data_IF_198282339640
#
_entry.id   IF_198282339640
#
_cell.length_a   1.000
_cell.length_b   1.000
_cell.length_c   1.000
_cell.angle_alpha   90.00
_cell.angle_beta   90.00
_cell.angle_gamma   90.00
#
_symmetry.space_group_name_H-M   'P 1'
#
loop_
_entity.id
_entity.type
_entity.pdbx_description
1 polymer ?
#
# COMPACT_ATOMS: atom_id res chain seq x y z
N UNK A 1 21.26 -4.28 3.46
CA UNK A 1 20.67 -3.32 4.08
C UNK A 1 19.02 -4.08 4.55
N UNK A 2 18.82 -5.28 3.87
CA UNK A 2 17.49 -5.82 4.18
C UNK A 2 18.07 -6.92 5.08
N UNK A 3 19.34 -7.17 5.85
CA UNK A 3 19.84 -8.16 6.08
C UNK A 3 19.36 -8.94 7.88
N UNK A 4 17.93 -7.77 8.16
CA UNK A 4 17.10 -7.90 9.14
C UNK A 4 16.32 -8.87 9.10
N UNK A 5 15.47 -8.84 7.53
CA UNK A 5 13.90 -9.60 7.28
C UNK A 5 14.37 -11.11 7.20
N UNK A 6 14.09 -12.08 7.99
CA UNK A 6 13.98 -13.64 7.98
C UNK A 6 12.84 -14.33 7.34
N UNK A 7 13.08 -15.40 6.72
CA UNK A 7 12.41 -16.05 6.19
C UNK A 7 10.96 -16.48 6.82
N UNK A 8 11.38 -16.31 8.27
CA UNK A 8 10.14 -16.81 8.90
C UNK A 8 9.44 -15.51 9.16
N UNK A 9 9.70 -13.80 8.97
CA UNK A 9 9.23 -12.78 9.21
C UNK A 9 8.57 -12.47 8.18
N UNK A 10 8.69 -13.14 6.71
CA UNK A 10 7.88 -12.68 5.61
C UNK A 10 6.28 -14.12 6.03
N UNK A 11 6.79 -15.07 6.41
CA UNK A 11 6.08 -16.53 6.36
C UNK A 11 4.74 -15.82 7.65
N UNK A 12 4.97 -15.49 8.90
CA UNK A 12 4.32 -14.61 9.67
C UNK A 12 3.24 -13.86 9.07
N UNK A 13 3.83 -12.73 8.87
CA UNK A 13 3.34 -11.45 7.95
C UNK A 13 2.02 -11.80 6.79
N UNK A 14 2.38 -13.00 6.11
CA UNK A 14 1.68 -13.94 4.76
C UNK A 14 0.53 -14.46 5.47
N UNK A 15 0.85 -15.17 6.52
CA UNK A 15 0.20 -16.38 7.21
C UNK A 15 -0.55 -16.15 8.38
N UNK A 16 -0.02 -15.56 9.36
CA UNK A 16 -0.48 -14.97 10.56
C UNK A 16 -0.50 -13.70 11.21
N UNK A 17 -1.35 -13.14 12.08
CA UNK A 17 -2.17 -11.82 12.49
C UNK A 17 -0.49 -11.31 12.59
N UNK A 18 -0.56 -9.82 12.31
CA UNK A 18 0.53 -9.00 12.45
C UNK A 18 1.41 -9.16 13.97
N UNK A 19 2.67 -9.47 14.02
CA UNK A 19 3.14 -9.34 15.53
C UNK A 19 4.01 -7.62 15.37
N UNK A 20 3.97 -7.02 15.31
CA UNK A 20 4.42 -5.47 15.89
C UNK A 20 5.18 -5.97 16.96
N UNK A 21 7.14 -5.67 16.29
CA UNK A 21 8.01 -5.97 17.00
C UNK A 21 9.04 -4.75 17.06
N UNK A 22 9.64 -4.20 18.03
CA UNK A 22 10.64 -3.82 18.67
C UNK A 22 11.57 -3.37 17.94
N UNK A 23 12.67 -2.29 17.39
CA UNK A 23 14.22 -2.49 16.98
C UNK A 23 13.69 -2.69 15.34
N UNK A 24 13.30 -2.70 15.09
CA UNK A 24 12.74 -3.60 13.19
C UNK A 24 12.88 -2.11 12.34
N UNK A 25 12.71 -2.34 11.37
CA UNK A 25 13.52 -1.18 10.58
C UNK A 25 11.94 -0.60 9.75
N UNK A 26 11.61 0.61 10.63
CA UNK A 26 10.26 0.98 10.04
C UNK A 26 10.46 2.07 8.50
N UNK A 27 9.55 2.35 8.15
CA UNK A 27 9.45 2.84 7.14
C UNK A 27 8.36 3.49 6.76
N UNK A 28 7.93 3.99 8.18
CA UNK A 28 6.64 4.82 8.52
C UNK A 28 5.59 4.61 7.22
N UNK A 29 5.18 3.74 6.94
CA UNK A 29 4.25 3.14 6.25
C UNK A 29 2.90 2.90 7.03
N UNK A 30 3.10 2.66 8.15
CA UNK A 30 2.21 2.02 9.16
C UNK A 30 1.60 2.86 9.48
N UNK A 31 0.22 3.79 10.09
CA UNK A 31 -0.26 4.42 11.02
C UNK A 31 0.61 3.99 12.02
N UNK A 32 0.45 3.18 12.78
CA UNK A 32 1.38 2.80 13.93
C UNK A 32 2.35 3.32 14.59
N UNK A 33 3.20 3.55 13.33
CA UNK A 33 4.77 4.16 12.99
C UNK A 33 4.54 5.32 12.93
N UNK A 34 4.21 5.74 12.01
CA UNK A 34 3.86 6.97 11.14
C UNK A 34 2.77 8.16 12.48
N UNK A 35 1.83 7.91 13.40
CA UNK A 35 1.19 8.42 14.22
C UNK A 35 1.80 8.99 15.32
N UNK A 36 3.28 8.58 15.82
CA UNK A 36 4.09 9.60 16.75
C UNK A 36 3.80 10.49 16.81
N UNK A 37 3.05 11.25 16.82
CA UNK A 37 2.89 12.93 16.52
C UNK A 37 2.63 13.20 17.95
N UNK A 38 3.86 13.23 18.79
CA UNK A 38 4.34 13.94 20.31
C UNK A 38 2.99 14.38 20.97
N UNK A 39 1.83 14.75 20.12
CA UNK A 39 0.88 15.47 20.70
C UNK A 39 -0.54 14.53 21.20
N UNK A 40 -0.33 13.10 20.93
CA UNK A 40 -1.72 12.16 21.66
C UNK A 40 -1.04 10.84 22.23
N UNK A 41 0.14 10.98 22.45
CA UNK A 41 1.18 9.62 23.11
C UNK A 41 0.92 10.11 24.71
N UNK A 42 0.74 9.26 25.64
CA UNK A 42 1.13 9.32 26.73
C UNK A 42 2.56 9.10 27.15
N UNK A 43 3.44 8.75 26.39
CA UNK A 43 4.94 8.47 26.42
C UNK A 43 5.44 9.67 25.42
N UNK A 44 6.96 10.20 25.78
CA UNK A 44 7.40 10.91 24.47
C UNK A 44 7.76 9.93 23.56
N UNK A 45 7.30 10.21 22.18
CA UNK A 45 8.27 9.60 21.27
C UNK A 45 9.46 9.57 21.49
N UNK A 46 10.45 10.23 21.75
CA UNK A 46 12.14 9.97 21.55
C UNK A 46 12.58 9.20 22.91
N UNK A 47 11.45 8.85 23.56
CA UNK A 47 12.08 7.81 24.43
C UNK A 47 12.08 6.47 23.92
N UNK A 48 12.94 5.93 23.20
CA UNK A 48 12.55 4.86 22.73
C UNK A 48 12.79 3.31 23.78
N UNK A 49 13.45 3.53 24.92
CA UNK A 49 13.60 2.66 25.79
C UNK A 49 12.33 2.30 26.71
N UNK A 50 11.13 3.40 26.66
CA UNK A 50 9.47 3.29 26.66
C UNK A 50 8.36 3.03 25.31
N UNK A 51 8.84 3.89 24.32
CA UNK A 51 7.94 4.26 23.17
C UNK A 51 8.67 3.47 21.97
N UNK A 52 9.29 2.27 21.79
CA UNK A 52 9.67 1.69 21.08
C UNK A 52 9.39 1.67 19.69
N UNK A 53 10.11 1.92 18.37
CA UNK A 53 9.27 2.06 17.01
C UNK A 53 8.85 0.95 16.94
N UNK A 54 7.71 0.42 16.65
CA UNK A 54 7.03 -0.90 16.19
C UNK A 54 6.60 -1.68 14.46
N UNK A 55 7.47 -2.10 14.03
CA UNK A 55 6.63 -2.83 13.01
C UNK A 55 7.00 -4.19 12.67
N UNK A 56 6.46 -4.42 11.28
CA UNK A 56 6.39 -5.55 11.30
C UNK A 56 7.28 -5.55 9.69
N UNK A 57 8.58 -6.67 10.14
CA UNK A 57 9.51 -6.73 8.84
C UNK A 57 9.29 -7.31 7.92
N UNK A 58 8.69 -8.48 7.56
CA UNK A 58 8.08 -8.99 6.78
C UNK A 58 7.21 -8.23 5.76
N UNK A 59 6.24 -7.24 6.29
CA UNK A 59 4.93 -6.52 5.55
C UNK A 59 6.46 -4.80 4.91
N UNK A 60 7.37 -4.64 6.01
CA UNK A 60 7.89 -3.46 4.93
C UNK A 60 9.21 -4.14 4.44
N UNK A 61 9.31 -5.05 4.43
CA UNK A 61 10.39 -5.99 3.05
C UNK A 61 9.48 -6.18 1.64
N UNK A 62 8.04 -6.50 1.85
CA UNK A 62 7.53 -7.19 0.52
C UNK A 62 7.20 -5.43 0.13
N UNK A 63 6.51 -4.23 0.83
CA UNK A 63 6.35 -3.22 0.75
C UNK A 63 7.55 -2.53 -0.54
N UNK A 64 8.51 -2.53 -0.06
CA UNK A 64 9.65 -2.14 -0.16
C UNK A 64 10.28 -2.48 -1.61
N UNK A 65 10.16 -4.17 -1.75
CA UNK A 65 10.17 -5.05 -2.95
C UNK A 65 8.98 -4.37 -3.98
N UNK A 66 7.74 -4.17 -4.09
CA UNK A 66 6.90 -3.54 -4.52
C UNK A 66 7.10 -2.30 -4.91
N UNK A 67 7.72 -1.59 -4.88
CA UNK A 67 7.85 0.03 -5.28
C UNK A 67 8.41 -0.14 -6.55
N UNK A 68 9.39 -1.03 -7.35
CA UNK A 68 10.05 -0.93 -8.92
C UNK A 68 8.48 -1.29 -9.33
N UNK A 69 7.50 -1.47 -9.01
CA UNK A 69 6.15 -1.80 -9.76
C UNK A 69 5.09 -0.50 -9.38
N UNK A 70 5.61 0.68 -9.04
CA UNK A 70 4.80 1.76 -9.33
C UNK A 70 5.89 2.98 -9.51
N UNK A 71 6.67 2.98 -10.76
CA UNK A 71 7.32 4.02 -10.98
C UNK A 71 6.82 5.16 -11.18
N UNK A 72 7.48 6.68 -10.97
CA UNK A 72 6.71 7.88 -10.61
C UNK A 72 7.99 8.53 -12.39
N UNK A 73 7.05 8.82 -13.20
CA UNK A 73 7.68 9.59 -14.77
C UNK A 73 6.60 10.46 -14.81
N UNK A 74 7.69 11.22 -15.66
CA UNK A 74 7.21 13.24 -15.91
C UNK A 74 6.36 13.08 -17.06
N UNK A 75 4.95 12.83 -17.36
CA UNK A 75 4.63 13.19 -19.00
C UNK A 75 4.42 14.58 -18.84
N UNK A 76 5.06 15.52 -19.80
CA UNK A 76 4.45 16.70 -20.03
C UNK A 76 4.84 17.58 -18.90
N UNK A 77 3.76 18.55 -18.01
CA UNK A 77 4.56 19.32 -16.80
C UNK A 77 3.94 18.71 -16.02
N UNK A 78 3.08 16.98 -15.57
CA UNK A 78 2.81 16.48 -14.76
C UNK A 78 3.32 15.38 -14.31
N UNK A 79 3.76 15.29 -13.52
CA UNK A 79 4.05 13.60 -12.64
C UNK A 79 2.85 12.26 -12.43
N UNK A 80 3.29 11.11 -12.93
CA UNK A 80 2.68 10.17 -13.10
C UNK A 80 3.07 9.51 -12.18
N UNK A 81 1.91 8.55 -11.25
CA UNK A 81 2.64 7.29 -10.97
C UNK A 81 2.13 6.03 -11.50
N UNK A 82 2.71 5.04 -11.53
CA UNK A 82 1.46 4.15 -12.04
C UNK A 82 1.13 3.38 -10.83
N UNK A 83 -0.69 3.11 -11.69
CA UNK A 83 -1.76 2.61 -10.45
C UNK A 83 -2.64 3.91 -10.05
N UNK A 84 -2.13 5.11 -10.00
CA UNK A 84 -2.41 6.28 -9.65
C UNK A 84 -3.42 6.94 -10.86
N UNK A 85 -4.40 7.39 -10.60
CA UNK A 85 -5.43 7.84 -12.13
C UNK A 85 -6.03 9.38 -11.22
N UNK A 86 -6.44 9.95 -12.21
CA UNK A 86 -7.30 11.46 -11.91
C UNK A 86 -8.87 10.60 -12.19
N UNK A 87 -9.59 10.94 -11.36
CA UNK A 87 -11.43 10.35 -11.54
C UNK A 87 -11.52 11.91 -10.73
N UNK A 88 -12.60 12.23 -11.73
CA UNK A 88 -13.37 13.18 -11.34
C UNK A 88 -13.05 14.24 -10.11
N UNK A 89 -11.88 15.11 -10.47
CA UNK A 89 -10.62 15.66 -9.87
C UNK A 89 -10.10 14.79 -9.24
N UNK A 90 -10.16 13.57 -8.07
CA UNK A 90 -9.67 13.49 -7.12
C UNK A 90 -8.88 12.32 -7.92
N UNK A 91 -7.11 12.14 -7.24
CA UNK A 91 -6.47 11.14 -7.33
C UNK A 91 -6.71 9.96 -6.73
N UNK A 92 -6.71 8.98 -7.36
CA UNK A 92 -7.51 7.79 -6.67
C UNK A 92 -6.29 6.39 -7.01
N UNK A 93 -5.89 5.68 -6.01
CA UNK A 93 -5.13 4.29 -5.99
C UNK A 93 -6.08 3.05 -6.75
N UNK A 94 -6.18 2.28 -7.13
CA UNK A 94 -6.61 1.09 -7.22
C UNK A 94 -5.84 -0.03 -7.58
N UNK A 95 -6.02 -1.30 -6.57
CA UNK A 95 -5.66 -2.60 -6.80
C UNK A 95 -6.24 -3.66 -6.57
N UNK A 96 -5.68 -4.74 -6.69
CA UNK A 96 -5.95 -6.45 -7.16
C UNK A 96 -5.86 -6.73 -6.29
N UNK A 97 -6.99 -7.80 -5.65
CA UNK A 97 -6.80 -9.47 -5.28
C UNK A 97 -7.16 -10.20 -6.21
N UNK A 98 -6.38 -11.34 -5.93
CA UNK A 98 -6.24 -12.47 -7.35
C UNK A 98 -6.44 -13.94 -6.36
N UNK A 99 -6.73 -14.59 -7.06
CA UNK A 99 -6.88 -16.14 -6.28
C UNK A 99 -5.79 -17.38 -6.91
N UNK A 100 -4.94 -16.83 -7.66
CA UNK A 100 -4.19 -17.65 -8.83
C UNK A 100 -2.43 -17.23 -8.31
N UNK A 101 -1.68 -17.97 -8.05
CA UNK A 101 -0.01 -17.32 -8.65
C UNK A 101 0.15 -16.77 -9.94
N UNK A 102 0.73 -15.43 -9.46
CA UNK A 102 1.23 -14.26 -10.68
C UNK A 102 2.50 -14.21 -10.68
N UNK A 103 3.53 -14.44 -12.02
CA UNK A 103 4.48 -13.61 -11.69
C UNK A 103 4.47 -12.22 -11.71
N UNK A 104 5.72 -11.89 -11.75
CA UNK A 104 6.17 -10.35 -11.72
C UNK A 104 5.56 -9.60 -12.40
N UNK A 105 5.95 -10.15 -13.65
CA UNK A 105 5.62 -9.28 -15.23
C UNK A 105 3.60 -9.65 -15.18
N UNK A 106 3.29 -10.64 -15.23
CA UNK A 106 1.58 -10.82 -15.14
C UNK A 106 1.26 -9.31 -14.10
N UNK A 107 1.65 -9.22 -12.97
CA UNK A 107 1.22 -8.16 -11.54
C UNK A 107 1.75 -6.72 -12.30
N UNK A 108 3.09 -6.64 -12.79
CA UNK A 108 3.01 -5.17 -13.61
C UNK A 108 1.93 -5.10 -14.60
N UNK A 109 1.88 -6.01 -15.70
CA UNK A 109 0.80 -5.54 -16.62
C UNK A 109 -0.39 -5.34 -16.03
N UNK A 110 -0.82 -5.77 -14.88
CA UNK A 110 -2.07 -6.30 -14.66
C UNK A 110 -2.54 -4.55 -13.42
N UNK A 111 -1.42 -4.40 -12.64
CA UNK A 111 -1.75 -2.74 -12.49
C UNK A 111 -1.53 -1.75 -13.04
N UNK A 112 -1.53 -1.53 -14.29
CA UNK A 112 -1.24 -0.44 -15.39
C UNK A 112 -2.12 -0.62 -16.38
N UNK A 113 -3.01 -2.12 -16.19
CA UNK A 113 -4.32 -2.55 -17.20
C UNK A 113 -5.51 -1.05 -16.86
N UNK A 114 -5.57 -0.82 -18.05
CA UNK A 114 -7.12 0.09 -18.22
C UNK A 114 -8.59 -0.07 -17.37
N UNK A 115 -8.71 -1.64 -17.78
CA UNK A 115 -9.77 -1.64 -16.87
C UNK A 115 -10.26 -1.77 -15.46
N UNK A 116 -8.70 -1.20 -14.59
CA UNK A 116 -8.71 -0.06 -13.61
C UNK A 116 -9.19 0.75 -13.64
N UNK A 117 -8.48 1.51 -14.17
CA UNK A 117 -8.77 2.92 -14.51
C UNK A 117 -10.34 3.31 -14.88
N UNK A 118 -10.80 2.44 -15.42
CA UNK A 118 -11.99 2.69 -15.42
C UNK A 118 -12.92 2.85 -14.23
N UNK A 119 -14.36 3.99 -14.10
CA UNK A 119 -15.16 4.28 -13.29
C UNK A 119 -15.91 3.03 -12.78
N UNK A 120 -16.37 2.29 -14.53
CA UNK A 120 -17.29 0.83 -14.14
C UNK A 120 -16.31 0.08 -14.67
N UNK A 121 -15.65 -0.92 -13.58
CA UNK A 121 -15.15 -2.21 -13.44
C UNK A 121 -16.00 -3.15 -13.92
N UNK A 122 -15.45 -3.79 -15.30
CA UNK A 122 -16.15 -5.02 -15.92
C UNK A 122 -15.87 -6.17 -14.79
N UNK A 123 -16.52 -6.69 -13.80
CA UNK A 123 -16.22 -7.43 -12.71
C UNK A 123 -15.87 -9.05 -13.52
N UNK A 124 -17.15 -9.05 -14.92
CA UNK A 124 -17.18 -11.32 -15.46
C UNK A 124 -15.50 -10.77 -15.86
N UNK A 125 -15.31 -9.59 -16.56
CA UNK A 125 -14.09 -9.93 -17.18
C UNK A 125 -12.91 -9.92 -16.87
N UNK A 126 -12.72 -9.64 -15.58
CA UNK A 126 -11.74 -9.41 -14.47
C UNK A 126 -11.74 -11.20 -14.11
N UNK A 127 -12.76 -11.25 -13.17
CA UNK A 127 -12.91 -12.98 -12.62
C UNK A 127 -12.16 -13.63 -13.74
N UNK A 128 -12.57 -13.95 -15.06
CA UNK A 128 -12.13 -14.66 -15.98
C UNK A 128 -10.68 -14.28 -16.46
N UNK A 129 -9.85 -13.44 -16.17
CA UNK A 129 -8.16 -13.18 -15.39
C UNK A 129 -7.92 -13.89 -14.42
N UNK A 130 -8.63 -14.08 -13.35
CA UNK A 130 -8.43 -14.86 -11.80
C UNK A 130 -8.16 -13.65 -11.14
N UNK A 131 -9.06 -11.91 -11.14
CA UNK A 131 -9.07 -10.96 -10.13
C UNK A 131 -10.23 -11.08 -9.58
N UNK A 132 -10.37 -11.46 -8.12
CA UNK A 132 -11.53 -11.46 -7.13
C UNK A 132 -12.01 -10.48 -6.96
N UNK A 133 -11.44 -9.54 -6.54
CA UNK A 133 -11.74 -8.08 -5.50
C UNK A 133 -10.51 -7.12 -6.20
N UNK A 134 -11.96 -5.78 -6.58
CA UNK A 134 -10.79 -4.93 -6.59
C UNK A 134 -11.12 -3.63 -5.96
N UNK A 135 -10.19 -3.18 -4.87
CA UNK A 135 -9.96 -1.84 -4.34
C UNK A 135 -9.48 -0.37 -4.87
N UNK A 136 -10.28 0.45 -4.14
CA UNK A 136 -9.79 1.82 -4.61
C UNK A 136 -9.83 2.49 -3.20
N UNK A 137 -8.72 3.36 -3.40
CA UNK A 137 -8.76 4.48 -2.25
C UNK A 137 -8.75 5.85 -3.04
N UNK A 138 -8.87 6.64 -2.20
CA UNK A 138 -8.67 8.28 -2.93
C UNK A 138 -7.55 9.04 -2.22
N UNK A 139 -7.20 9.58 -2.66
CA UNK A 139 -5.35 10.63 -2.33
C UNK A 139 -6.63 12.07 -1.76
N UNK A 140 -6.45 12.18 -0.79
CA UNK A 140 -6.61 13.38 -0.01
C UNK A 140 -5.71 14.07 0.61
N UNK A 141 -6.04 15.39 0.99
CA UNK A 141 -5.18 16.34 1.38
C UNK A 141 -5.72 16.92 2.45
N UNK A 142 -5.98 16.62 3.78
CA UNK A 142 -7.20 16.96 4.44
C UNK A 142 -6.38 18.12 5.84
N UNK A 143 -5.00 18.28 5.60
CA UNK A 143 -4.42 19.27 5.92
C UNK A 143 -3.70 20.48 5.20
N UNK A 144 -3.55 20.00 3.98
CA UNK A 144 -3.15 21.55 2.88
C UNK A 144 -1.46 20.42 2.54
N UNK A 145 -1.29 19.99 3.81
CA UNK A 145 0.44 19.80 3.84
C UNK A 145 0.57 18.15 3.28
N UNK A 146 -0.03 17.44 3.70
CA UNK A 146 0.09 16.12 3.22
C UNK A 146 -0.79 15.26 2.87
N UNK A 147 -0.28 14.26 1.43
CA UNK A 147 -1.22 13.25 1.13
C UNK A 147 -1.79 12.25 2.26
N UNK A 148 -2.69 11.51 1.84
CA UNK A 148 -3.17 10.48 3.13
C UNK A 148 -4.00 9.58 1.99
N UNK A 149 -4.85 8.40 2.59
CA UNK A 149 -5.42 8.09 1.66
C UNK A 149 -6.84 7.98 2.51
N UNK A 150 -7.60 7.92 2.06
CA UNK A 150 -8.66 7.37 2.39
C UNK A 150 -9.32 5.45 2.76
N UNK A 151 -10.06 5.54 3.55
CA UNK A 151 -10.75 3.89 3.84
C UNK A 151 -10.63 3.84 2.63
N UNK A 152 -10.61 2.29 1.96
CA UNK A 152 -10.27 1.06 0.78
C UNK A 152 -11.61 1.06 0.88
N UNK A 153 -12.45 1.16 -0.54
CA UNK A 153 -13.66 0.37 -0.86
C UNK A 153 -13.62 -0.40 -1.99
N UNK A 154 -14.65 -1.65 -1.85
CA UNK A 154 -14.77 -2.23 -2.91
C UNK A 154 -15.34 -1.71 -4.17
N UNK A 155 -14.96 -1.73 -5.70
CA UNK A 155 -15.34 -1.54 -6.71
C UNK A 155 -16.33 -2.26 -7.26
N UNK A 156 -16.45 -3.18 -6.60
CA UNK A 156 -17.39 -3.92 -7.26
C UNK A 156 -18.93 -3.66 -6.40
N UNK A 157 -19.12 -2.64 -5.38
CA UNK A 157 -20.43 -2.34 -4.65
C UNK A 157 -19.89 -3.07 -3.13
N UNK A 158 -20.64 -2.82 -2.23
CA UNK A 158 -21.16 -4.00 -1.20
C UNK A 158 -21.80 -5.63 -1.27
#
# INVERSE_FOLDING_TARGET
MIDTCSSDDLKECLFHPWLYRPNAISLRWDPIDDTRRYALQAIDPTNNSKNPILSVPGANLLALESLPLFPSLAQGLALHTTGFVQSNRDTVWTWLIWNVFLDLDTVRSLIVHPLLCANNVNRPKLLARGVVEVYRARVVMPSGRYRNFTCSSSVFGP
#
